data_IF_338117405928
#
_entry.id   IF_338117405928
#
_cell.length_a   1.000
_cell.length_b   1.000
_cell.length_c   1.000
_cell.angle_alpha   90.00
_cell.angle_beta   90.00
_cell.angle_gamma   90.00
#
_symmetry.space_group_name_H-M   'P 1'
#
loop_
_entity.id
_entity.type
_entity.pdbx_description
1 polymer ?
#
# COMPACT_ATOMS: atom_id res chain seq x y z
N UNK A 1 29.97 10.30 1.01
CA UNK A 1 29.59 8.80 1.41
C UNK A 1 27.52 8.80 1.48
N UNK A 2 27.06 8.90 0.71
CA UNK A 2 25.45 8.76 0.54
C UNK A 2 25.34 7.47 1.52
N UNK A 3 24.86 7.62 2.90
CA UNK A 3 24.48 7.06 3.46
C UNK A 3 23.21 6.17 2.98
N UNK A 4 23.32 4.71 2.55
CA UNK A 4 22.07 4.16 1.95
C UNK A 4 20.59 3.87 3.53
N UNK A 5 19.70 4.58 3.39
CA UNK A 5 18.90 4.51 4.37
C UNK A 5 17.71 3.63 4.33
N UNK A 6 17.72 2.71 4.99
CA UNK A 6 16.87 1.33 4.83
C UNK A 6 15.65 2.04 5.14
N UNK A 7 14.61 1.90 4.44
CA UNK A 7 12.85 2.37 4.55
C UNK A 7 12.05 1.51 5.02
N UNK A 8 11.32 2.15 5.96
CA UNK A 8 10.34 0.92 6.42
C UNK A 8 9.13 1.54 6.04
N UNK A 9 8.35 0.53 4.84
CA UNK A 9 7.32 1.56 4.39
C UNK A 9 6.02 0.53 5.33
N UNK A 10 5.04 1.13 6.02
CA UNK A 10 3.83 1.01 6.24
C UNK A 10 2.46 1.06 5.41
N UNK A 11 1.25 0.29 5.30
CA UNK A 11 0.26 0.23 4.67
C UNK A 11 -0.53 0.00 5.15
N UNK A 12 -1.72 0.70 5.44
CA UNK A 12 -2.73 0.40 5.75
C UNK A 12 -4.24 0.17 4.75
N UNK A 13 -4.25 -1.41 4.26
CA UNK A 13 -4.79 -1.19 3.28
C UNK A 13 -6.09 -1.77 3.94
N UNK A 14 -7.30 -0.68 3.80
CA UNK A 14 -8.47 -0.28 4.40
C UNK A 14 -9.49 -0.76 2.72
N UNK A 15 -10.97 -0.77 3.23
CA UNK A 15 -11.90 -1.14 2.26
C UNK A 15 -12.52 0.15 1.32
N UNK A 16 -12.67 1.20 1.94
CA UNK A 16 -12.97 2.27 1.19
C UNK A 16 -12.05 3.01 1.37
N UNK A 17 -10.92 3.09 2.06
CA UNK A 17 -9.88 3.85 2.15
C UNK A 17 -8.25 3.69 2.64
N UNK A 18 -7.49 3.64 2.39
CA UNK A 18 -6.10 3.58 2.44
C UNK A 18 -5.10 4.55 2.75
N UNK A 19 -3.84 3.91 3.79
CA UNK A 19 -2.81 4.87 4.18
C UNK A 19 -2.10 4.64 3.83
N UNK A 20 -0.71 5.48 4.10
CA UNK A 20 0.81 4.86 3.93
C UNK A 20 1.78 5.79 4.75
N UNK A 21 2.55 5.27 5.54
CA UNK A 21 3.38 5.83 5.84
C UNK A 21 4.79 5.68 5.47
N UNK A 22 6.05 5.91 6.57
CA UNK A 22 7.46 5.41 6.20
C UNK A 22 7.58 5.84 7.49
N UNK A 23 9.10 4.79 8.27
CA UNK A 23 9.56 5.42 9.02
C UNK A 23 11.10 5.72 9.27
N UNK A 24 10.83 7.56 9.65
CA UNK A 24 12.24 8.50 9.35
C UNK A 24 13.40 7.33 10.62
N UNK A 25 14.27 6.92 10.45
CA UNK A 25 15.14 6.84 11.12
C UNK A 25 16.35 7.78 11.69
N UNK A 26 16.09 8.91 10.42
CA UNK A 26 16.92 9.76 11.54
C UNK A 26 16.04 10.53 12.77
N UNK A 27 14.63 10.61 12.41
CA UNK A 27 14.30 11.37 13.77
C UNK A 27 13.33 10.24 14.65
N UNK A 28 13.68 8.86 14.45
CA UNK A 28 13.30 7.53 15.05
C UNK A 28 11.85 7.48 15.05
N UNK A 29 10.54 8.08 14.18
CA UNK A 29 9.31 7.97 14.11
C UNK A 29 8.53 8.00 12.70
N UNK A 30 7.51 7.47 12.97
CA UNK A 30 6.77 7.16 11.88
C UNK A 30 6.51 8.34 11.23
N UNK A 31 6.32 9.00 9.97
CA UNK A 31 6.09 9.80 9.07
C UNK A 31 5.22 9.31 8.08
N UNK A 32 4.00 10.20 8.42
CA UNK A 32 2.95 10.48 7.19
C UNK A 32 2.79 10.82 5.79
N UNK A 33 2.81 9.81 4.75
CA UNK A 33 2.39 10.29 3.11
C UNK A 33 1.12 11.18 2.88
N UNK A 34 1.52 12.11 2.50
CA UNK A 34 0.13 12.90 1.58
C UNK A 34 0.34 12.41 0.86
N UNK A 35 -1.17 12.19 -0.01
CA UNK A 35 -0.95 12.17 -1.00
C UNK A 35 -1.28 13.29 -2.33
N UNK A 36 -1.21 14.48 -1.70
CA UNK A 36 -1.63 15.97 -2.43
C UNK A 36 -0.59 16.38 -1.78
N UNK A 37 0.78 17.11 -2.59
CA UNK A 37 2.08 18.00 -2.11
C UNK A 37 1.18 19.68 -1.92
N UNK A 38 1.83 19.74 -0.96
CA UNK A 38 0.79 20.75 -0.07
C UNK A 38 -0.17 20.93 0.47
N UNK A 39 -0.95 19.75 0.65
CA UNK A 39 -1.80 19.36 1.33
C UNK A 39 -1.45 18.23 2.23
N UNK A 40 -2.79 18.36 3.24
CA UNK A 40 -2.45 16.74 4.72
C UNK A 40 -3.81 16.37 4.08
N UNK A 41 -3.96 15.29 2.89
CA UNK A 41 -4.61 14.85 2.65
C UNK A 41 -3.91 13.31 2.86
N UNK A 42 -4.01 13.15 3.83
CA UNK A 42 -3.44 11.07 4.37
C UNK A 42 -4.21 10.05 3.74
N UNK A 43 -5.46 10.07 3.71
CA UNK A 43 -6.49 8.91 2.91
C UNK A 43 -6.39 9.00 1.30
N UNK A 44 -6.38 8.07 1.18
CA UNK A 44 -6.40 7.34 -0.28
C UNK A 44 -7.72 6.54 -0.93
N UNK A 45 -8.70 6.79 -1.80
CA UNK A 45 -9.79 5.92 -2.06
C UNK A 45 -9.14 4.46 -2.18
N UNK A 46 -9.71 3.17 -1.82
CA UNK A 46 -9.54 1.79 -2.23
C UNK A 46 -9.95 1.25 -3.66
N UNK A 47 -9.53 1.94 -4.41
CA UNK A 47 -9.64 1.92 -5.91
C UNK A 47 -8.68 2.27 -6.95
N UNK A 48 -8.67 1.18 -7.97
CA UNK A 48 -7.70 1.76 -9.19
C UNK A 48 -8.52 1.78 -10.62
N UNK A 49 -8.13 2.56 -11.47
CA UNK A 49 -8.65 3.22 -12.64
C UNK A 49 -8.08 2.83 -13.83
N UNK A 50 -8.71 1.78 -14.85
CA UNK A 50 -7.50 2.05 -16.28
C UNK A 50 -8.30 2.79 -17.26
N UNK A 51 -7.37 3.38 -17.40
CA UNK A 51 -7.89 5.04 -18.61
C UNK A 51 -7.27 4.59 -19.57
N UNK A 52 -7.42 5.55 -20.77
CA UNK A 52 -7.07 6.15 -22.38
C UNK A 52 -6.61 4.92 -23.15
N UNK A 53 -5.99 4.92 -24.59
CA UNK A 53 -5.95 4.10 -25.10
C UNK A 53 -4.53 3.17 -25.05
N UNK A 54 -3.47 3.99 -23.72
CA UNK A 54 -2.33 3.16 -23.44
C UNK A 54 -2.62 2.30 -22.17
N UNK A 55 -3.86 2.08 -21.77
CA UNK A 55 -4.21 1.59 -20.84
C UNK A 55 -3.25 2.12 -19.75
N UNK A 56 -3.41 3.46 -19.18
CA UNK A 56 -2.88 3.83 -18.41
C UNK A 56 -3.19 4.05 -16.74
N UNK A 57 -2.80 3.45 -15.75
CA UNK A 57 -3.23 3.40 -14.63
C UNK A 57 -3.23 4.27 -13.66
N UNK A 58 -4.27 4.55 -12.48
CA UNK A 58 -4.18 5.69 -11.70
C UNK A 58 -4.87 4.80 -10.40
N UNK A 59 -4.64 5.47 -9.07
CA UNK A 59 -5.47 4.87 -8.17
C UNK A 59 -6.04 6.21 -7.15
N UNK A 60 -6.82 5.60 -6.47
CA UNK A 60 -7.62 6.94 -5.27
C UNK A 60 -8.61 7.65 -5.87
N UNK A 61 -8.11 9.09 -5.43
CA UNK A 61 -9.08 9.72 -6.27
C UNK A 61 -8.68 10.69 -7.36
N UNK A 62 -7.33 9.97 -8.25
CA UNK A 62 -6.50 10.23 -9.63
C UNK A 62 -7.73 9.30 -10.36
N UNK A 63 -7.75 8.48 -9.53
CA UNK A 63 -8.88 6.95 -10.19
C UNK A 63 -10.01 7.48 -10.70
N UNK A 64 -10.74 7.98 -9.21
CA UNK A 64 -12.21 8.83 -9.63
C UNK A 64 -12.38 9.62 -10.42
N UNK A 65 -11.34 10.35 -10.73
CA UNK A 65 -11.62 11.66 -11.32
C UNK A 65 -11.37 10.87 -12.78
N UNK A 66 -10.30 10.12 -13.18
CA UNK A 66 -9.97 9.66 -14.81
C UNK A 66 -10.99 8.51 -15.11
N UNK A 67 -11.50 8.19 -14.17
CA UNK A 67 -12.82 7.58 -14.16
C UNK A 67 -14.28 8.20 -14.97
N UNK A 68 -14.21 9.51 -14.36
CA UNK A 68 -15.47 10.33 -14.85
C UNK A 68 -14.96 11.37 -16.13
N UNK A 69 -13.85 11.57 -15.88
CA UNK A 69 -13.58 12.45 -16.87
C UNK A 69 -13.02 11.42 -18.10
N UNK A 70 -12.51 10.70 -18.10
CA UNK A 70 -11.96 10.22 -19.39
C UNK A 70 -12.61 8.64 -19.76
N UNK A 71 -13.50 8.29 -19.18
CA UNK A 71 -14.27 6.99 -19.23
C UNK A 71 -13.66 5.78 -19.19
N UNK A 72 -12.63 5.62 -18.12
CA UNK A 72 -12.09 5.07 -16.99
C UNK A 72 -12.70 3.77 -17.16
N UNK A 73 -12.46 2.39 -16.63
CA UNK A 73 -12.51 1.51 -16.46
C UNK A 73 -12.38 1.53 -14.37
N UNK A 74 -13.30 1.92 -13.23
CA UNK A 74 -13.12 1.65 -12.27
C UNK A 74 -13.56 0.81 -11.81
N UNK A 75 -12.37 0.20 -10.49
CA UNK A 75 -12.71 -1.06 -9.60
C UNK A 75 -12.62 -0.39 -8.23
N UNK A 76 -13.28 -0.05 -7.83
CA UNK A 76 -14.11 0.49 -6.45
C UNK A 76 -14.00 -0.75 -5.39
N UNK A 77 -13.88 -2.33 -5.64
CA UNK A 77 -14.14 -2.71 -4.83
C UNK A 77 -13.01 -3.71 -4.77
N UNK A 78 -11.71 -3.25 -4.40
CA UNK A 78 -10.81 -3.90 -4.44
C UNK A 78 -10.64 -4.77 -3.60
N UNK A 79 -10.84 -4.38 -2.18
CA UNK A 79 -10.25 -4.90 -0.71
C UNK A 79 -11.55 -6.37 -0.63
N UNK A 80 -12.52 -6.50 -1.49
CA UNK A 80 -13.57 -7.55 -1.75
C UNK A 80 -13.20 -8.66 -2.24
N UNK A 81 -12.36 -7.50 -3.78
CA UNK A 81 -11.64 -8.63 -4.66
C UNK A 81 -10.55 -9.95 -4.28
N UNK A 82 -9.50 -8.89 -3.05
CA UNK A 82 -8.77 -9.41 -2.50
C UNK A 82 -9.50 -10.48 -1.57
N UNK A 83 -10.12 -10.05 -0.77
CA UNK A 83 -10.80 -10.93 0.11
C UNK A 83 -11.97 -12.56 -0.43
N UNK A 84 -11.70 -12.17 -1.49
CA UNK A 84 -12.20 -13.31 -1.90
C UNK A 84 -11.90 -13.99 -3.30
N UNK A 85 -10.73 -13.54 -3.18
CA UNK A 85 -9.44 -14.24 -4.96
C UNK A 85 -10.68 -13.85 -5.64
N UNK A 86 -11.21 -12.84 -5.99
CA UNK A 86 -11.89 -13.19 -7.20
C UNK A 86 -11.45 -12.04 -8.27
N UNK A 87 -10.83 -11.90 -9.41
CA UNK A 87 -10.70 -11.19 -10.50
C UNK A 87 -12.08 -10.54 -11.37
N UNK A 88 -11.48 -9.31 -12.05
CA UNK A 88 -12.83 -8.69 -12.81
C UNK A 88 -12.45 -7.94 -13.80
N UNK A 89 -13.17 -8.12 -14.86
CA UNK A 89 -13.27 -7.67 -16.57
C UNK A 89 -12.79 -6.17 -16.54
N UNK A 90 -11.40 -5.72 -16.44
CA UNK A 90 -11.31 -4.41 -16.72
C UNK A 90 -10.87 -3.85 -18.29
N UNK A 91 -12.00 -3.75 -18.76
CA UNK A 91 -11.77 -3.15 -20.79
C UNK A 91 -11.68 -4.24 -21.27
N UNK A 92 -11.03 -4.91 -21.89
CA UNK A 92 -10.84 -6.06 -22.41
C UNK A 92 -9.94 -7.00 -22.06
N UNK A 93 -9.21 -7.33 -21.04
CA UNK A 93 -8.51 -7.50 -19.85
C UNK A 93 -9.08 -8.43 -18.86
N UNK A 94 -8.69 -9.27 -18.64
CA UNK A 94 -8.79 -10.15 -16.74
C UNK A 94 -8.11 -9.69 -16.22
N UNK A 95 -7.50 -8.85 -15.21
CA UNK A 95 -6.87 -8.98 -13.71
C UNK A 95 -7.46 -9.60 -12.72
N UNK A 96 -6.98 -10.49 -12.42
CA UNK A 96 -6.49 -10.93 -10.88
C UNK A 96 -6.81 -9.84 -9.74
N UNK A 97 -7.07 -10.16 -8.46
CA UNK A 97 -7.63 -9.30 -7.67
C UNK A 97 -6.05 -8.99 -7.09
N UNK A 98 -4.68 -10.08 -6.99
CA UNK A 98 -3.04 -9.71 -6.52
C UNK A 98 -2.67 -8.65 -7.82
N UNK A 99 -3.17 -8.68 -8.92
CA UNK A 99 -2.76 -7.58 -9.74
C UNK A 99 -3.00 -6.18 -10.13
N UNK A 100 -4.45 -5.91 -9.47
CA UNK A 100 -5.06 -5.11 -8.76
C UNK A 100 -4.63 -4.16 -7.52
N UNK A 101 -4.02 -5.67 -6.83
CA UNK A 101 -3.56 -4.66 -5.64
C UNK A 101 -1.85 -4.24 -5.78
N UNK A 102 -1.75 -5.15 -6.19
CA UNK A 102 -0.14 -4.63 -7.17
C UNK A 102 -0.44 -3.35 -7.47
N UNK A 103 -0.90 -2.92 -8.74
CA UNK A 103 -0.77 -1.87 -8.69
C UNK A 103 -1.65 -0.42 -8.03
N UNK A 104 -2.64 -0.61 -7.13
CA UNK A 104 -3.08 0.21 -6.53
C UNK A 104 -1.81 0.54 -5.01
N UNK A 105 -1.02 -1.12 -4.59
CA UNK A 105 -0.07 -0.68 -3.40
C UNK A 105 1.34 -0.14 -4.41
N UNK A 106 1.61 -0.18 -5.70
CA UNK A 106 2.62 0.49 -6.33
C UNK A 106 2.28 1.96 -6.63
N UNK A 107 0.99 2.40 -6.92
CA UNK A 107 1.32 3.74 -6.52
C UNK A 107 0.71 4.27 -5.41
N UNK A 108 0.46 3.88 -4.59
CA UNK A 108 0.73 4.38 -3.32
C UNK A 108 2.45 4.63 -2.70
N UNK A 109 3.15 3.47 -3.35
CA UNK A 109 4.61 3.32 -3.27
C UNK A 109 5.01 5.21 -3.60
N UNK A 110 4.32 5.25 -4.54
CA UNK A 110 5.36 6.34 -5.89
C UNK A 110 4.76 7.48 -5.04
N UNK A 111 3.55 8.08 -4.16
CA UNK A 111 3.95 8.93 -3.37
C UNK A 111 5.43 9.63 -2.41
N UNK A 112 5.90 8.12 -1.83
CA UNK A 112 7.24 8.23 -1.34
C UNK A 112 8.02 8.86 -2.33
N UNK A 113 8.46 8.49 -3.36
CA UNK A 113 9.36 8.76 -4.54
C UNK A 113 9.98 10.15 -4.47
N UNK A 114 9.07 11.28 -4.37
CA UNK A 114 9.21 12.72 -3.94
C UNK A 114 9.86 12.90 -2.67
N UNK A 115 10.13 12.28 -1.70
CA UNK A 115 10.16 12.94 -0.70
C UNK A 115 11.85 11.62 0.19
N UNK A 116 11.63 10.43 -0.12
CA UNK A 116 13.23 9.19 -0.29
C UNK A 116 12.69 8.51 -1.69
N UNK A 117 13.95 7.89 -1.31
CA UNK A 117 14.31 6.79 -2.84
C UNK A 117 14.06 5.83 -2.28
N UNK A 118 12.97 4.93 -2.83
CA UNK A 118 12.20 3.72 -2.67
C UNK A 118 13.03 2.60 -2.86
N UNK A 119 14.34 2.70 -3.70
CA UNK A 119 15.22 1.51 -3.85
C UNK A 119 15.94 1.51 -2.72
N UNK A 120 15.57 1.49 -1.31
CA UNK A 120 16.40 1.34 -0.79
C UNK A 120 15.01 0.56 0.70
N UNK A 121 13.90 0.25 0.11
CA UNK A 121 12.92 -0.41 0.93
C UNK A 121 13.35 -1.55 1.55
N UNK A 122 13.45 -1.85 2.92
CA UNK A 122 13.54 -3.19 3.84
C UNK A 122 12.65 -3.80 3.76
N UNK A 123 11.50 -3.30 3.82
CA UNK A 123 10.24 -3.74 4.78
C UNK A 123 8.98 -3.28 4.34
N UNK A 124 7.80 -3.71 3.93
CA UNK A 124 6.61 -3.63 3.64
C UNK A 124 5.98 -3.84 4.91
N UNK A 125 5.06 -3.47 5.44
CA UNK A 125 4.02 -3.58 6.14
C UNK A 125 2.86 -3.51 5.98
N UNK A 126 1.85 -4.54 5.88
CA UNK A 126 0.68 -4.20 5.60
C UNK A 126 -0.22 -4.30 6.18
N UNK A 127 -1.04 -3.82 7.06
CA UNK A 127 -2.23 -3.88 8.03
C UNK A 127 -3.47 -3.68 7.41
N UNK A 128 -4.77 -4.74 7.26
CA UNK A 128 -5.71 -4.99 7.03
C UNK A 128 -6.64 -5.12 7.93
N UNK A 129 -8.31 -4.60 7.69
CA UNK A 129 -8.87 -4.80 9.07
C UNK A 129 -9.32 -6.33 8.93
N UNK A 130 -9.03 -7.41 8.32
CA UNK A 130 -9.41 -9.12 8.99
C UNK A 130 -8.49 -10.04 7.68
N UNK A 131 -7.82 -10.58 7.83
CA UNK A 131 -6.67 -11.37 7.24
C UNK A 131 -7.75 -12.77 6.84
N UNK A 132 -7.82 -13.07 6.57
CA UNK A 132 -7.85 -14.20 5.98
C UNK A 132 -7.24 -15.27 4.80
N UNK A 133 -7.15 -16.56 4.50
CA UNK A 133 -5.55 -17.03 3.82
C UNK A 133 -6.22 -16.10 2.03
N UNK A 134 -7.22 -15.76 1.64
CA UNK A 134 -7.46 -15.28 0.15
C UNK A 134 -6.60 -13.93 0.29
N UNK A 135 -7.16 -12.97 1.20
CA UNK A 135 -6.14 -11.63 1.30
C UNK A 135 -5.16 -11.89 1.71
N UNK A 136 -3.95 -12.62 2.50
CA UNK A 136 -2.58 -13.03 2.41
C UNK A 136 -2.55 -13.66 0.88
N UNK A 137 -3.06 -14.56 0.32
CA UNK A 137 -2.32 -14.94 -0.93
C UNK A 137 -2.13 -13.85 -1.90
N UNK A 138 -3.21 -13.04 -1.95
CA UNK A 138 -3.25 -11.70 -2.78
C UNK A 138 -2.49 -10.67 -2.62
N UNK A 139 -2.23 -10.18 -1.31
CA UNK A 139 -1.62 -9.32 -0.84
C UNK A 139 0.07 -10.05 -0.91
N UNK A 140 0.39 -11.32 -1.16
CA UNK A 140 1.43 -10.98 -1.08
C UNK A 140 1.97 -11.50 -2.16
N UNK A 141 1.53 -12.34 -3.38
CA UNK A 141 1.77 -12.02 -4.77
C UNK A 141 2.10 -10.41 -5.18
N UNK A 142 0.83 -9.45 -4.14
CA UNK A 142 1.01 -8.35 -4.95
C UNK A 142 2.47 -7.25 -4.69
N UNK A 143 2.94 -8.00 -3.25
CA UNK A 143 4.08 -7.46 -3.15
C UNK A 143 5.02 -8.04 -3.66
N UNK A 144 4.99 -9.08 -4.19
CA UNK A 144 6.20 -9.57 -4.56
C UNK A 144 6.68 -9.05 -6.13
N UNK A 145 5.31 -8.77 -6.32
CA UNK A 145 5.35 -8.13 -8.01
C UNK A 145 5.96 -6.64 -8.00
N UNK A 146 5.75 -6.10 -6.88
CA UNK A 146 6.08 -4.34 -6.46
C UNK A 146 7.65 -4.12 -6.40
N UNK A 147 8.28 -5.21 -6.18
CA UNK A 147 9.58 -4.60 -5.61
C UNK A 147 10.93 -5.90 -6.10
N UNK A 148 10.16 -5.67 -7.62
CA UNK A 148 11.21 -6.50 -8.80
C UNK A 148 12.58 -5.14 -8.73
N UNK A 149 12.82 -4.08 -8.49
CA UNK A 149 13.76 -3.45 -8.38
C UNK A 149 14.73 -3.47 -7.09
N UNK A 150 14.67 -4.48 -6.42
CA UNK A 150 15.75 -4.52 -5.18
C UNK A 150 16.20 -5.83 -4.68
N UNK A 151 17.43 -6.41 -5.30
CA UNK A 151 18.18 -7.55 -4.50
C UNK A 151 18.02 -8.06 -4.09
N UNK A 152 17.68 -7.19 -2.81
CA UNK A 152 17.86 -7.79 -1.95
C UNK A 152 16.74 -8.20 -0.62
N UNK A 153 17.12 -9.55 -0.30
CA UNK A 153 15.98 -9.95 1.21
C UNK A 153 14.93 -9.05 1.70
N UNK A 154 13.71 -8.65 1.21
CA UNK A 154 12.56 -7.90 1.60
C UNK A 154 12.04 -8.77 2.35
N UNK A 155 11.19 -8.16 3.21
CA UNK A 155 10.37 -8.69 3.97
C UNK A 155 8.96 -7.93 4.15
N UNK A 156 8.09 -9.20 3.61
CA UNK A 156 6.53 -8.44 3.78
C UNK A 156 6.02 -9.39 5.24
N UNK A 157 5.38 -7.91 5.92
CA UNK A 157 4.91 -8.12 6.85
C UNK A 157 2.86 -7.70 6.70
N UNK A 158 2.26 -9.29 7.22
CA UNK A 158 0.80 -9.21 7.03
C UNK A 158 -0.11 -9.05 8.67
N UNK A 159 -0.56 -7.99 8.89
CA UNK A 159 -0.70 -8.20 10.05
C UNK A 159 -2.58 -7.82 10.22
N UNK A 160 -3.20 -7.94 10.74
CA UNK A 160 -4.81 -7.31 11.13
C UNK A 160 -4.99 -6.78 11.89
N UNK A 161 -5.65 -5.23 11.71
CA UNK A 161 -5.95 -4.08 12.82
C UNK A 161 -6.51 -4.97 14.15
N UNK A 162 -7.49 -5.77 13.19
CA UNK A 162 -8.26 -5.96 15.43
C UNK A 162 -7.09 -7.19 16.07
N UNK A 163 -5.96 -7.38 15.71
CA UNK A 163 -4.51 -8.23 16.67
C UNK A 163 -3.96 -6.80 17.14
N UNK A 164 -3.69 -5.32 16.95
CA UNK A 164 -3.28 -4.31 17.20
C UNK A 164 -4.49 -4.02 18.23
N UNK A 165 -5.64 -3.91 17.95
CA UNK A 165 -6.51 -3.41 19.12
C UNK A 165 -6.40 -4.41 20.49
N UNK A 166 -6.50 -5.62 20.34
CA UNK A 166 -6.21 -6.70 21.14
C UNK A 166 -5.27 -6.99 22.01
N UNK A 167 -4.02 -6.26 21.74
CA UNK A 167 -3.22 -6.32 22.28
C UNK A 167 -2.75 -4.59 22.59
N UNK A 168 -3.73 -3.83 23.01
CA UNK A 168 -4.16 -2.55 23.87
C UNK A 168 -2.97 -1.80 23.13
N UNK A 169 -2.17 -1.74 22.07
CA UNK A 169 -1.25 -0.74 21.10
C UNK A 169 -1.75 0.11 20.58
N UNK A 170 -3.58 0.35 20.71
CA UNK A 170 -4.03 1.66 19.90
C UNK A 170 -4.26 2.62 20.57
N UNK A 171 -3.48 3.55 20.41
CA UNK A 171 -3.78 4.75 20.87
C UNK A 171 -4.34 5.98 19.78
N UNK A 172 -4.60 5.86 18.89
CA UNK A 172 -5.22 6.39 17.41
C UNK A 172 -4.51 6.19 15.98
N UNK A 173 -3.65 5.76 16.19
CA UNK A 173 -2.14 6.03 15.70
C UNK A 173 -1.73 4.51 15.38
N UNK A 174 -2.20 3.86 13.72
CA UNK A 174 -1.59 2.68 13.07
C UNK A 174 -0.03 2.80 12.93
N UNK A 175 0.47 3.96 12.96
CA UNK A 175 1.70 4.50 12.90
C UNK A 175 2.20 3.71 14.36
N UNK A 176 2.36 3.95 15.70
CA UNK A 176 2.66 3.22 16.48
C UNK A 176 2.51 2.01 16.85
N UNK A 177 1.59 0.97 15.95
CA UNK A 177 1.66 -0.48 16.07
C UNK A 177 2.27 -0.51 15.06
N UNK A 178 3.03 0.00 14.42
CA UNK A 178 4.01 -0.63 13.17
C UNK A 178 5.26 0.11 13.74
N UNK A 179 5.51 1.10 14.90
CA UNK A 179 6.64 1.28 15.17
C UNK A 179 7.03 0.14 16.19
N UNK A 180 5.91 -0.24 17.29
CA UNK A 180 6.91 -1.33 18.02
C UNK A 180 6.56 -2.91 17.30
N UNK A 181 6.23 -3.31 16.16
CA UNK A 181 6.52 -4.08 15.37
C UNK A 181 7.98 -4.10 14.53
N UNK A 182 8.37 -2.61 13.84
CA UNK A 182 9.60 -2.89 13.25
C UNK A 182 10.82 -2.48 14.21
N UNK A 183 10.70 -2.18 15.69
CA UNK A 183 11.34 -2.21 16.57
C UNK A 183 12.30 -3.91 16.64
N UNK A 184 11.11 -4.32 16.54
CA UNK A 184 10.94 -5.82 16.72
C UNK A 184 11.59 -7.08 15.52
N UNK A 185 11.37 -6.15 14.13
CA UNK A 185 12.40 -6.97 12.95
C UNK A 185 13.54 -6.37 12.85
N UNK A 186 14.30 -5.48 13.52
CA UNK A 186 15.73 -4.71 13.62
C UNK A 186 16.62 -6.03 13.96
N UNK A 187 17.51 -6.48 13.31
CA UNK A 187 18.40 -7.64 14.18
C UNK A 187 19.33 -6.61 14.81
N UNK A 188 20.38 -6.76 15.83
CA UNK A 188 20.77 -6.16 17.32
C UNK A 188 21.72 -6.05 16.48
#
# INVERSE_FOLDING_TARGET
MNEIRDILIGVDFGREVSQICYYDRKRQEPAEVSMKVGANLFENSTCVCCWGKNQEWSIGLEAEYFAREREGFLVENLFELCEEDQGVQVGEQYMEAWELAAVYIQGLIRFLGSMEPVKNTKCLAITVQRLNGKMVKNLQKACESCLWTTPRAFTTMLTASDQIFAAGMWDGSILKAMKCRFENCLPA
#
